data_IF_070104087722
#
_entry.id   IF_070104087722
#
_cell.length_a   1.000
_cell.length_b   1.000
_cell.length_c   1.000
_cell.angle_alpha   90.00
_cell.angle_beta   90.00
_cell.angle_gamma   90.00
#
_symmetry.space_group_name_H-M   'P 1'
#
loop_
_entity.id
_entity.type
_entity.pdbx_description
1 polymer ?
#
# COMPACT_ATOMS: atom_id res chain seq x y z
N UNK A 1 21.54 1.86 19.87
CA UNK A 1 22.27 0.60 19.19
C UNK A 1 20.80 0.17 18.16
N UNK A 2 21.43 -0.37 16.74
CA UNK A 2 20.20 -0.44 15.94
C UNK A 2 19.33 -1.90 16.36
N UNK A 3 18.45 -2.14 15.98
CA UNK A 3 17.57 -3.41 16.52
C UNK A 3 18.34 -4.39 15.60
N UNK A 4 18.35 -5.92 16.29
CA UNK A 4 19.01 -6.94 15.55
C UNK A 4 18.23 -7.29 14.43
N UNK A 5 17.90 -7.26 12.93
CA UNK A 5 16.92 -8.16 12.27
C UNK A 5 16.83 -9.21 12.35
N UNK A 6 15.54 -9.80 12.54
CA UNK A 6 15.21 -10.87 12.55
C UNK A 6 15.31 -11.55 11.42
N UNK A 7 15.39 -12.55 11.03
CA UNK A 7 15.40 -13.01 9.76
C UNK A 7 14.07 -13.84 9.41
N UNK A 8 13.18 -13.44 10.18
CA UNK A 8 11.48 -13.77 10.21
C UNK A 8 10.73 -12.70 9.30
N UNK A 9 11.63 -11.35 9.18
CA UNK A 9 11.11 -10.32 8.67
C UNK A 9 11.24 -10.20 7.40
N UNK A 10 10.18 -10.28 6.75
CA UNK A 10 9.94 -10.39 5.04
C UNK A 10 10.39 -9.00 4.41
N UNK A 11 11.62 -8.56 4.33
CA UNK A 11 11.72 -7.46 3.94
C UNK A 11 10.66 -6.47 2.76
N UNK A 12 10.55 -5.22 3.53
CA UNK A 12 9.42 -4.67 2.15
C UNK A 12 10.24 -4.40 1.28
N UNK A 13 9.65 -4.63 0.20
CA UNK A 13 10.32 -4.76 -1.47
C UNK A 13 9.55 -3.32 -2.26
N UNK A 14 10.75 -2.83 -2.52
CA UNK A 14 10.71 -1.40 -2.98
C UNK A 14 11.24 -0.19 -2.48
N UNK A 15 11.44 0.67 -3.00
CA UNK A 15 11.96 1.52 -2.86
C UNK A 15 11.38 2.90 -1.97
N UNK A 16 11.61 3.76 -0.69
CA UNK A 16 10.98 4.25 -0.12
C UNK A 16 11.21 5.74 -1.28
N UNK A 17 9.79 6.31 -1.96
CA UNK A 17 9.89 7.66 -2.57
C UNK A 17 10.63 8.58 -2.24
N UNK A 18 11.12 8.89 -2.84
CA UNK A 18 12.09 10.06 -2.62
C UNK A 18 11.32 10.99 -2.47
N UNK A 19 11.15 12.35 -1.17
CA UNK A 19 10.14 13.43 -1.28
C UNK A 19 10.37 13.89 -2.14
N UNK A 20 9.04 14.01 -3.27
CA UNK A 20 9.03 14.90 -4.07
C UNK A 20 8.32 14.11 -5.50
N UNK A 21 7.78 12.69 -5.28
CA UNK A 21 7.39 11.81 -6.54
C UNK A 21 6.35 12.88 -7.21
N UNK A 22 6.19 12.26 -8.09
CA UNK A 22 4.82 11.95 -8.96
C UNK A 22 3.99 10.80 -8.58
N UNK A 23 3.14 11.20 -7.48
CA UNK A 23 2.37 9.99 -7.23
C UNK A 23 1.47 9.13 -8.44
N UNK A 24 1.36 8.30 -8.96
CA UNK A 24 0.18 7.88 -9.72
C UNK A 24 -1.08 8.64 -9.35
N UNK A 25 -2.11 8.91 -10.13
CA UNK A 25 -3.15 9.01 -10.15
C UNK A 25 -4.05 8.54 -9.23
N UNK A 26 -4.11 7.31 -9.21
CA UNK A 26 -4.50 6.25 -8.33
C UNK A 26 -4.24 5.99 -7.02
N UNK A 27 -4.05 4.57 -6.69
CA UNK A 27 -3.35 3.96 -5.48
C UNK A 27 -1.92 4.52 -5.15
N UNK A 28 -1.51 5.55 -4.13
CA UNK A 28 -0.18 5.48 -4.70
C UNK A 28 0.68 4.37 -3.73
N UNK A 29 0.35 3.31 -3.37
CA UNK A 29 1.21 2.14 -3.74
C UNK A 29 1.26 1.11 -4.38
N UNK A 30 0.67 1.61 -5.48
CA UNK A 30 0.67 0.59 -6.79
C UNK A 30 2.09 0.20 -6.61
N UNK A 31 3.09 1.08 -7.15
CA UNK A 31 4.08 0.74 -7.48
C UNK A 31 4.96 -0.08 -6.50
N UNK A 32 4.55 -0.46 -5.20
CA UNK A 32 5.21 -1.16 -4.59
C UNK A 32 3.87 -2.33 -3.72
N UNK A 33 2.82 -2.21 -4.46
CA UNK A 33 1.71 -3.38 -3.85
C UNK A 33 1.96 -4.52 -4.91
N UNK A 34 2.29 -6.14 -4.25
CA UNK A 34 1.90 -7.21 -4.75
C UNK A 34 0.55 -7.32 -5.81
N UNK A 35 -0.28 -6.76 -5.09
CA UNK A 35 -1.55 -6.82 -5.35
C UNK A 35 -2.04 -5.68 -6.74
N UNK A 36 -1.16 -4.74 -7.42
CA UNK A 36 -1.24 -4.07 -8.43
C UNK A 36 -1.68 -4.35 -9.76
N UNK A 37 -2.68 -5.13 -9.90
CA UNK A 37 -3.47 -5.13 -11.39
C UNK A 37 -3.70 -4.01 -12.31
N UNK A 38 -4.35 -3.28 -11.46
CA UNK A 38 -5.29 -1.73 -11.97
C UNK A 38 -5.51 -0.94 -11.19
N UNK A 39 -4.52 -0.77 -10.33
CA UNK A 39 -5.13 0.47 -9.29
C UNK A 39 -4.82 1.52 -9.89
N UNK A 40 -3.29 1.70 -10.74
CA UNK A 40 -2.62 3.34 -11.08
C UNK A 40 -3.75 4.38 -11.29
N UNK A 41 -4.71 4.30 -12.02
CA UNK A 41 -5.65 5.62 -12.52
C UNK A 41 -6.61 5.92 -11.49
N UNK A 42 -7.06 4.89 -10.71
CA UNK A 42 -8.48 5.34 -9.90
C UNK A 42 -7.80 5.28 -8.30
N UNK A 43 -8.25 5.99 -6.90
CA UNK A 43 -8.12 5.88 -5.94
C UNK A 43 -8.87 5.68 -5.29
N UNK A 44 -8.54 4.78 -4.89
CA UNK A 44 -9.71 3.79 -3.48
C UNK A 44 -10.69 4.43 -2.67
N UNK A 45 -11.94 4.32 -2.83
CA UNK A 45 -12.72 4.87 -1.65
C UNK A 45 -11.83 4.47 -0.09
N UNK A 46 -12.49 5.60 0.70
CA UNK A 46 -12.53 5.36 2.07
C UNK A 46 -13.30 4.17 2.86
N UNK A 47 -13.35 3.24 3.06
CA UNK A 47 -14.54 2.33 3.63
C UNK A 47 -14.17 1.92 5.00
N UNK A 48 -14.81 1.67 5.59
CA UNK A 48 -14.72 1.17 7.09
C UNK A 48 -15.21 -0.20 6.96
N UNK A 49 -14.19 -0.68 7.29
CA UNK A 49 -14.13 -2.48 7.44
C UNK A 49 -15.32 -3.12 8.66
N UNK A 50 -14.06 -2.77 10.18
CA UNK A 50 -14.96 -2.98 11.23
C UNK A 50 -14.79 -1.84 12.02
N UNK A 51 -15.27 -1.83 13.16
CA UNK A 51 -15.73 -0.24 14.26
C UNK A 51 -14.21 0.26 14.20
N UNK A 52 -14.01 1.36 13.70
CA UNK A 52 -12.28 2.49 13.67
C UNK A 52 -11.90 1.77 12.89
N UNK A 53 -11.83 1.08 11.99
CA UNK A 53 -11.16 0.41 11.33
C UNK A 53 -11.64 0.91 9.92
N UNK A 54 -10.22 1.93 9.34
CA UNK A 54 -10.85 1.83 7.73
C UNK A 54 -9.66 1.42 6.64
N UNK A 55 -10.00 1.30 5.44
CA UNK A 55 -9.15 1.22 4.43
C UNK A 55 -8.91 1.89 2.82
N UNK A 56 -8.22 1.87 2.47
CA UNK A 56 -8.22 2.63 0.70
C UNK A 56 -7.67 1.69 -0.14
N UNK A 57 -8.52 0.22 -0.53
CA UNK A 57 -7.87 -0.55 -1.23
C UNK A 57 -9.03 -1.09 -2.31
N UNK A 58 -9.19 -1.34 -3.61
CA UNK A 58 -9.48 -1.70 -4.50
C UNK A 58 -9.95 -3.32 -4.28
N UNK A 59 -9.01 -4.12 -3.73
CA UNK A 59 -9.74 -5.28 -3.29
C UNK A 59 -9.60 -5.95 -1.94
N UNK A 60 -10.54 -4.82 -1.17
CA UNK A 60 -11.06 -5.10 0.01
C UNK A 60 -12.54 -5.29 -0.01
N UNK A 61 -12.78 -5.44 -1.29
CA UNK A 61 -14.28 -5.74 -1.58
C UNK A 61 -14.71 -6.87 -2.31
N UNK A 62 -13.44 -7.52 -2.43
CA UNK A 62 -13.59 -9.43 -2.68
C UNK A 62 -14.29 -9.94 -1.59
N UNK A 63 -15.39 -10.27 -1.26
CA UNK A 63 -15.98 -11.11 -0.44
C UNK A 63 -15.68 -12.26 -1.26
#
# INVERSE_FOLDING_TARGET
>A
TYPEIRNEDIPIKGRIPSSGVNLPPGCRFSPRCPYSDSCDDVEPELIEIEKDRFVMCHKVLKK
#
